data_IF_232353248074
#
_entry.id   IF_232353248074
#
_cell.length_a   1.000
_cell.length_b   1.000
_cell.length_c   1.000
_cell.angle_alpha   90.00
_cell.angle_beta   90.00
_cell.angle_gamma   90.00
#
_symmetry.space_group_name_H-M   'P 1'
#
loop_
_entity.id
_entity.type
_entity.pdbx_description
1 polymer ?
#
# COMPACT_ATOMS: atom_id res chain seq x y z
N UNK A 1 3.27 -52.25 11.94
CA UNK A 1 1.98 -51.58 11.94
C UNK A 1 1.30 -50.61 13.13
N UNK A 2 1.17 -49.26 12.83
CA UNK A 2 1.54 -48.51 13.89
C UNK A 2 0.52 -47.06 13.33
N UNK A 3 -0.99 -47.32 13.63
CA UNK A 3 -1.92 -46.90 13.10
C UNK A 3 -1.95 -45.38 14.35
N UNK A 4 -1.77 -44.44 13.78
CA UNK A 4 -1.93 -43.18 14.42
C UNK A 4 -2.94 -42.82 14.48
N UNK A 5 -3.61 -42.19 15.64
CA UNK A 5 -5.09 -41.73 15.95
C UNK A 5 -4.97 -40.46 15.79
N UNK A 6 -4.96 -39.45 15.31
CA UNK A 6 -4.85 -38.42 14.41
C UNK A 6 -6.63 -37.50 14.44
N UNK A 7 -7.88 -38.38 15.13
CA UNK A 7 -8.91 -37.64 15.33
C UNK A 7 -9.27 -36.83 16.62
N UNK A 8 -8.82 -36.85 17.47
CA UNK A 8 -9.05 -35.69 18.63
C UNK A 8 -9.12 -34.91 19.22
N UNK A 9 -7.51 -34.38 18.21
CA UNK A 9 -7.18 -32.80 18.45
C UNK A 9 -7.76 -31.80 17.93
N UNK A 10 -8.06 -32.27 16.19
CA UNK A 10 -8.62 -31.07 15.70
C UNK A 10 -9.38 -30.44 15.89
N UNK A 11 -10.92 -31.10 16.36
CA UNK A 11 -12.27 -30.99 16.76
C UNK A 11 -12.19 -30.60 18.40
N UNK A 12 -11.16 -30.68 19.35
CA UNK A 12 -11.51 -29.98 20.27
C UNK A 12 -10.37 -28.40 20.37
N UNK A 13 -9.74 -28.09 18.87
CA UNK A 13 -9.00 -26.88 18.55
C UNK A 13 -9.74 -25.94 18.13
N UNK A 14 -10.93 -26.83 17.45
CA UNK A 14 -12.38 -25.78 16.48
C UNK A 14 -13.24 -25.47 17.69
N UNK A 15 -13.42 -25.96 18.47
CA UNK A 15 -14.38 -26.33 19.67
C UNK A 15 -14.04 -25.03 20.47
N UNK A 16 -12.56 -24.56 21.15
CA UNK A 16 -11.98 -23.46 21.47
C UNK A 16 -11.96 -22.26 20.96
N UNK A 17 -11.89 -22.18 19.53
CA UNK A 17 -11.90 -21.50 18.13
C UNK A 17 -12.93 -20.48 18.50
N UNK A 18 -14.45 -21.83 18.57
CA UNK A 18 -15.59 -20.96 18.29
C UNK A 18 -16.40 -20.44 19.62
N UNK A 19 -15.45 -20.06 21.01
CA UNK A 19 -15.94 -19.75 22.25
C UNK A 19 -15.07 -18.38 22.34
N UNK A 20 -14.79 -17.52 21.58
CA UNK A 20 -14.49 -15.98 21.60
C UNK A 20 -15.79 -15.24 21.17
N UNK A 21 -17.08 -15.61 22.34
CA UNK A 21 -17.80 -13.93 21.81
C UNK A 21 -16.89 -12.98 22.50
N UNK A 22 -17.41 -11.81 21.79
CA UNK A 22 -16.73 -10.57 22.32
C UNK A 22 -17.84 -10.09 23.47
N UNK A 23 -17.10 -10.11 24.88
CA UNK A 23 -17.93 -10.49 26.24
C UNK A 23 -18.05 -8.37 26.39
N UNK A 24 -17.44 -7.22 25.79
CA UNK A 24 -17.07 -6.03 25.74
C UNK A 24 -18.39 -5.23 24.90
N UNK A 25 -19.16 -5.82 24.35
CA UNK A 25 -20.35 -4.82 23.61
C UNK A 25 -21.52 -4.99 24.57
N UNK A 26 -21.79 -5.34 25.84
CA UNK A 26 -22.67 -5.58 26.54
C UNK A 26 -22.65 -4.39 27.97
N UNK A 27 -21.43 -4.59 28.06
CA UNK A 27 -20.95 -3.68 29.69
C UNK A 27 -21.32 -2.11 29.60
N UNK A 28 -21.77 -1.27 28.69
CA UNK A 28 -21.93 -0.25 28.60
C UNK A 28 -23.64 0.10 28.13
N UNK A 29 -24.09 -0.70 27.90
CA UNK A 29 -25.87 -0.78 27.82
C UNK A 29 -26.42 -1.45 29.10
N UNK A 30 -25.33 -1.95 29.95
CA UNK A 30 -25.85 -2.48 31.21
C UNK A 30 -25.36 -1.21 31.86
N UNK A 31 -24.37 -0.34 31.86
CA UNK A 31 -24.70 0.57 32.76
C UNK A 31 -25.40 1.68 32.51
N UNK A 32 -25.51 2.01 31.05
CA UNK A 32 -26.65 2.95 31.05
C UNK A 32 -28.22 2.54 31.47
N UNK A 33 -28.37 1.18 31.31
CA UNK A 33 -29.43 0.72 31.91
C UNK A 33 -29.90 0.65 33.44
N UNK A 34 -28.55 0.55 33.87
CA UNK A 34 -28.93 0.38 35.25
C UNK A 34 -28.70 2.06 35.75
N UNK A 35 -28.29 2.88 35.13
CA UNK A 35 -28.20 4.43 35.48
C UNK A 35 -29.42 4.71 35.45
N UNK A 36 -30.39 4.52 34.30
CA UNK A 36 -31.86 4.94 33.98
C UNK A 36 -33.01 4.06 34.70
N UNK A 37 -32.11 2.92 35.71
CA UNK A 37 -33.11 2.42 36.40
C UNK A 37 -33.17 2.99 38.17
N UNK A 38 -31.80 3.51 38.17
CA UNK A 38 -31.31 3.96 39.29
C UNK A 38 -32.15 5.55 39.62
N UNK A 39 -32.19 6.14 38.09
CA UNK A 39 -32.39 7.53 38.12
C UNK A 39 -34.48 7.57 38.36
N UNK A 40 -34.58 6.21 37.83
CA UNK A 40 -36.48 6.38 38.03
C UNK A 40 -36.52 5.64 39.43
N UNK A 41 -36.04 5.22 40.40
CA UNK A 41 -36.22 4.69 41.17
C UNK A 41 -36.16 5.91 42.57
N UNK A 42 -34.82 6.33 42.11
CA UNK A 42 -34.87 7.99 42.85
C UNK A 42 -35.97 9.21 42.70
N UNK A 43 -35.95 9.12 41.63
CA UNK A 43 -37.62 10.17 41.15
C UNK A 43 -38.88 9.59 41.49
N UNK A 44 -38.73 8.28 42.42
CA UNK A 44 -39.94 7.87 42.25
C UNK A 44 -39.96 8.13 44.23
N UNK A 45 -38.62 8.35 44.84
CA UNK A 45 -38.79 8.37 46.13
C UNK A 45 -37.79 9.58 46.97
N UNK A 46 -37.55 10.79 45.88
CA UNK A 46 -36.44 11.92 46.23
C UNK A 46 -37.79 12.62 46.88
N UNK A 47 -37.51 13.16 48.37
CA UNK A 47 -37.64 13.97 48.90
C UNK A 47 -37.67 15.52 48.13
N UNK A 48 -37.99 16.40 48.16
CA UNK A 48 -37.85 17.69 47.33
C UNK A 48 -36.52 18.58 47.72
N UNK A 49 -36.34 18.24 48.45
CA UNK A 49 -35.07 19.57 50.07
C UNK A 49 -33.16 19.12 49.55
N UNK A 50 -33.14 17.88 48.64
CA UNK A 50 -31.56 17.98 48.26
C UNK A 50 -31.48 17.40 47.05
N UNK A 51 -31.09 18.28 45.89
CA UNK A 51 -30.88 17.62 44.16
C UNK A 51 -29.67 17.79 43.97
N UNK A 52 -28.74 17.86 45.03
CA UNK A 52 -27.46 18.06 44.64
C UNK A 52 -26.13 17.00 44.02
N UNK A 53 -26.85 15.74 44.24
CA UNK A 53 -26.03 14.32 43.92
C UNK A 53 -25.95 13.95 42.50
N UNK A 54 -27.22 14.39 41.59
CA UNK A 54 -27.50 14.18 40.25
C UNK A 54 -26.96 14.65 39.28
N UNK A 55 -26.42 15.58 39.41
CA UNK A 55 -25.74 16.93 38.35
C UNK A 55 -24.38 15.90 38.01
N UNK A 56 -23.11 15.87 39.28
CA UNK A 56 -22.18 15.33 39.53
C UNK A 56 -21.98 13.85 38.21
N UNK A 57 -22.91 12.96 38.89
CA UNK A 57 -22.67 11.91 38.09
C UNK A 57 -23.75 11.69 36.76
N UNK A 58 -24.77 12.68 36.25
CA UNK A 58 -25.06 13.22 35.33
C UNK A 58 -23.86 13.63 33.76
N UNK A 59 -22.84 14.29 34.72
CA UNK A 59 -21.38 14.98 34.11
C UNK A 59 -20.73 14.09 33.78
N UNK A 60 -20.74 13.02 34.79
CA UNK A 60 -19.53 11.54 34.67
C UNK A 60 -19.79 11.06 33.37
N UNK A 61 -21.75 10.44 33.83
CA UNK A 61 -21.79 9.58 32.53
C UNK A 61 -21.21 10.64 31.12
N UNK A 62 -22.15 11.87 31.03
CA UNK A 62 -22.01 12.69 29.98
C UNK A 62 -21.08 12.13 29.42
N UNK A 63 -19.44 12.34 30.00
CA UNK A 63 -17.90 12.30 29.77
C UNK A 63 -17.61 10.83 29.25
N UNK A 64 -18.31 10.00 29.78
CA UNK A 64 -18.09 8.15 29.49
C UNK A 64 -18.87 8.64 28.29
N UNK A 65 -19.98 8.77 28.09
CA UNK A 65 -20.90 8.42 26.22
C UNK A 65 -19.88 9.74 25.47
N UNK A 66 -19.47 10.14 25.48
CA UNK A 66 -18.54 10.91 25.00
C UNK A 66 -17.20 10.39 24.22
N UNK A 67 -16.56 9.60 25.47
CA UNK A 67 -15.39 8.43 24.94
C UNK A 67 -15.89 6.97 24.29
N UNK A 68 -17.06 6.76 24.34
CA UNK A 68 -17.21 5.35 24.27
C UNK A 68 -17.64 6.12 22.55
N UNK A 69 -18.63 7.21 22.50
CA UNK A 69 -18.47 7.77 20.96
C UNK A 69 -17.53 8.18 20.55
N UNK A 70 -16.30 8.34 20.89
CA UNK A 70 -15.19 8.23 20.17
C UNK A 70 -14.08 7.05 19.91
N UNK A 71 -14.57 5.95 20.92
CA UNK A 71 -14.51 4.43 20.45
C UNK A 71 -14.54 4.09 19.69
N UNK A 72 -16.30 4.34 19.29
CA UNK A 72 -17.11 3.78 18.18
C UNK A 72 -16.80 4.61 16.82
N UNK A 73 -16.33 5.56 16.68
CA UNK A 73 -15.53 6.60 15.87
C UNK A 73 -14.37 6.07 15.05
N UNK A 74 -13.67 5.89 16.13
CA UNK A 74 -12.11 5.54 16.02
C UNK A 74 -12.13 3.63 15.20
N UNK A 75 -13.39 2.70 15.58
CA UNK A 75 -13.72 1.40 15.58
C UNK A 75 -13.74 1.72 13.71
N UNK A 76 -14.85 2.49 13.69
CA UNK A 76 -15.32 2.81 12.52
C UNK A 76 -14.67 3.65 11.50
N UNK A 77 -13.78 4.11 12.04
CA UNK A 77 -12.08 4.51 11.21
C UNK A 77 -11.72 3.04 10.54
N UNK A 78 -11.15 2.49 11.64
CA UNK A 78 -10.61 1.26 11.20
C UNK A 78 -11.43 0.42 10.43
N UNK A 79 -12.21 -0.26 10.36
CA UNK A 79 -13.12 -0.57 9.35
C UNK A 79 -13.36 0.08 8.27
N UNK A 80 -13.24 1.13 7.68
CA UNK A 80 -12.82 1.75 6.78
C UNK A 80 -11.94 1.86 6.16
N UNK A 81 -10.70 1.86 6.90
CA UNK A 81 -9.56 1.66 6.36
C UNK A 81 -9.11 -0.17 5.71
N UNK A 82 -9.99 -0.94 6.39
CA UNK A 82 -9.84 -1.95 5.94
C UNK A 82 -10.75 -2.49 4.58
N UNK A 83 -11.90 -1.63 4.69
CA UNK A 83 -12.66 -1.85 3.66
C UNK A 83 -11.83 -1.28 1.83
N UNK A 84 -11.19 -0.45 2.30
CA UNK A 84 -10.46 0.20 0.84
C UNK A 84 -9.17 -0.35 1.07
N UNK A 85 -8.39 -0.90 2.39
CA UNK A 85 -7.44 -2.18 1.50
C UNK A 85 -7.75 -3.48 0.88
N UNK A 86 -9.10 -3.84 1.02
CA UNK A 86 -9.62 -4.80 0.22
C UNK A 86 -9.97 -4.33 -1.01
N UNK A 87 -10.53 -3.02 -1.35
CA UNK A 87 -10.96 -2.54 -2.96
C UNK A 87 -9.38 -2.40 -3.22
N UNK A 88 -8.32 -2.20 -2.77
CA UNK A 88 -7.05 -1.80 -3.18
C UNK A 88 -5.87 -3.02 -3.64
N UNK A 89 -6.66 -4.69 -2.75
CA UNK A 89 -5.88 -5.62 -2.94
C UNK A 89 -6.60 -6.34 -3.91
N UNK A 90 -8.16 -6.23 -4.31
CA UNK A 90 -8.55 -6.49 -5.30
C UNK A 90 -8.11 -5.67 -6.62
N UNK A 91 -8.00 -4.66 -6.84
CA UNK A 91 -7.15 -3.85 -7.75
C UNK A 91 -5.91 -4.52 -8.30
N UNK A 92 -4.95 -4.67 -6.92
CA UNK A 92 -3.54 -4.72 -7.45
C UNK A 92 -3.85 -6.56 -7.72
N UNK A 93 -4.66 -7.31 -7.79
CA UNK A 93 -4.59 -8.54 -8.27
C UNK A 93 -5.06 -8.87 -9.98
N UNK A 94 -5.05 -7.98 -10.27
CA UNK A 94 -5.61 -7.42 -11.72
C UNK A 94 -3.94 -6.89 -12.54
N UNK A 95 -3.04 -6.49 -11.78
CA UNK A 95 -1.88 -6.46 -12.13
C UNK A 95 -0.89 -7.75 -12.48
N UNK A 96 -1.64 -8.47 -11.43
CA UNK A 96 -0.85 -9.98 -11.34
C UNK A 96 -0.42 -10.88 -13.21
N UNK A 97 0.41 -10.97 -13.62
CA UNK A 97 1.27 -11.42 -15.22
C UNK A 97 1.69 -9.98 -15.45
N UNK A 98 1.01 -8.75 -15.43
CA UNK A 98 1.05 -7.83 -15.90
C UNK A 98 2.62 -7.34 -16.00
N UNK A 99 2.89 -6.37 -16.99
CA UNK A 99 4.31 -5.67 -17.31
C UNK A 99 4.20 -4.16 -16.59
N UNK A 100 4.84 -4.05 -15.33
CA UNK A 100 4.88 -2.41 -14.92
C UNK A 100 5.71 -2.06 -14.88
N UNK A 101 5.95 -0.67 -14.78
CA UNK A 101 7.10 0.22 -14.44
C UNK A 101 7.15 0.70 -13.55
N UNK A 102 8.38 0.19 -12.94
CA UNK A 102 8.76 0.59 -11.41
C UNK A 102 10.04 1.31 -11.22
N UNK A 103 10.24 2.41 -9.81
CA UNK A 103 11.62 2.64 -10.45
C UNK A 103 12.43 1.95 -9.85
N UNK A 104 13.93 1.97 -11.13
CA UNK A 104 14.36 1.10 -11.28
C UNK A 104 15.87 1.89 -12.43
N UNK A 105 17.01 1.10 -12.29
CA UNK A 105 17.66 1.30 -13.38
C UNK A 105 17.95 0.08 -13.87
N UNK A 106 17.53 -0.27 -13.77
CA UNK A 106 17.91 -1.65 -14.92
C UNK A 106 17.27 -1.72 -16.33
N UNK A 107 17.79 -2.44 -17.13
CA UNK A 107 17.34 -2.34 -18.60
C UNK A 107 17.64 -3.90 -19.21
N UNK A 108 16.78 -4.70 -19.65
CA UNK A 108 17.42 -5.75 -20.35
C UNK A 108 17.39 -5.56 -21.75
N UNK A 109 18.41 -6.33 -22.43
CA UNK A 109 18.57 -6.34 -23.44
C UNK A 109 18.08 -7.82 -24.25
N UNK A 110 17.36 -7.75 -24.82
CA UNK A 110 16.95 -9.26 -25.76
C UNK A 110 16.98 -9.29 -27.29
N UNK A 111 16.95 -9.89 -27.72
CA UNK A 111 16.91 -10.06 -29.31
C UNK A 111 16.20 -9.37 -30.04
N UNK A 112 14.99 -9.06 -29.37
CA UNK A 112 13.80 -8.06 -29.80
C UNK A 112 14.21 -6.49 -29.67
N UNK A 113 15.32 -6.50 -28.81
CA UNK A 113 15.99 -4.92 -28.77
C UNK A 113 15.26 -4.77 -27.16
N UNK A 114 15.23 -3.66 -26.49
CA UNK A 114 15.22 -2.93 -24.69
C UNK A 114 14.44 -1.99 -24.81
N UNK A 115 13.01 -2.48 -23.55
CA UNK A 115 11.93 -1.17 -23.53
C UNK A 115 12.76 -0.78 -22.02
N UNK A 116 12.71 0.83 -21.66
CA UNK A 116 13.05 1.52 -20.73
C UNK A 116 11.61 2.22 -20.43
N UNK A 117 11.71 3.13 -19.28
CA UNK A 117 10.75 4.64 -19.05
C UNK A 117 11.96 5.30 -18.05
N UNK A 118 11.23 6.25 -18.44
CA UNK A 118 11.49 7.29 -17.32
C UNK A 118 10.12 8.41 -16.90
N UNK A 119 10.67 9.16 -15.42
CA UNK A 119 9.69 9.99 -15.09
C UNK A 119 10.62 11.86 -15.20
N UNK A 120 9.42 12.24 -15.55
CA UNK A 120 10.16 13.98 -15.37
C UNK A 120 9.07 14.28 -14.44
N UNK A 121 9.65 15.40 -13.32
CA UNK A 121 9.04 16.03 -11.83
C UNK A 121 8.13 17.38 -12.94
N UNK A 122 9.31 17.81 -13.71
CA UNK A 122 8.70 19.25 -14.61
C UNK A 122 9.00 18.71 -16.39
N UNK A 123 8.53 19.48 -17.21
CA UNK A 123 9.11 19.67 -18.50
C UNK A 123 10.55 20.01 -18.86
N UNK A 124 10.79 19.09 -19.38
CA UNK A 124 12.40 19.26 -20.23
C UNK A 124 12.84 19.43 -21.30
N UNK A 125 13.77 20.49 -22.25
CA UNK A 125 13.71 20.93 -23.31
C UNK A 125 14.96 19.80 -23.75
N UNK A 126 15.32 19.14 -22.75
CA UNK A 126 16.36 18.18 -23.13
C UNK A 126 16.65 16.91 -22.54
N UNK A 127 16.37 15.56 -22.78
CA UNK A 127 16.19 14.34 -22.24
C UNK A 127 17.13 13.61 -22.79
N UNK A 128 18.54 13.21 -21.93
CA UNK A 128 19.39 12.27 -21.95
C UNK A 128 19.46 10.92 -21.70
N UNK A 129 19.48 9.84 -22.91
CA UNK A 129 19.30 8.45 -21.98
C UNK A 129 21.03 8.03 -21.98
N UNK A 130 21.62 7.71 -21.38
CA UNK A 130 22.96 6.65 -20.81
C UNK A 130 22.25 5.39 -20.52
N UNK A 131 23.27 4.73 -21.37
CA UNK A 131 22.47 2.82 -21.12
C UNK A 131 24.47 2.30 -20.95
N UNK A 132 24.74 2.34 -19.46
CA UNK A 132 25.90 1.54 -19.09
C UNK A 132 26.08 -0.42 -19.40
N UNK A 133 27.15 -0.94 -19.40
CA UNK A 133 26.97 -2.42 -19.15
C UNK A 133 27.32 -2.55 -17.52
N UNK A 134 27.41 -4.05 -16.86
CA UNK A 134 27.62 -4.39 -15.60
C UNK A 134 29.17 -3.57 -15.53
N UNK A 135 29.88 -3.71 -16.00
CA UNK A 135 31.78 -2.74 -16.01
C UNK A 135 31.22 -0.96 -15.67
N UNK A 136 30.23 -0.50 -15.81
CA UNK A 136 29.89 0.66 -15.90
C UNK A 136 30.27 1.49 -17.05
N UNK A 137 30.90 0.86 -18.12
CA UNK A 137 30.94 1.60 -19.75
C UNK A 137 29.99 1.78 -20.25
N UNK A 138 30.14 3.07 -20.66
CA UNK A 138 28.92 3.42 -21.35
C UNK A 138 28.93 2.92 -23.13
N UNK A 139 27.30 2.02 -22.96
CA UNK A 139 27.29 1.22 -24.38
C UNK A 139 26.63 2.14 -25.33
N UNK A 140 25.36 2.76 -25.10
CA UNK A 140 24.63 3.64 -25.96
C UNK A 140 24.35 4.94 -25.25
N UNK A 141 24.39 5.98 -25.89
CA UNK A 141 23.77 7.43 -25.64
C UNK A 141 23.14 7.85 -26.67
N UNK A 142 21.86 8.53 -26.06
CA UNK A 142 20.69 8.90 -27.16
C UNK A 142 20.28 10.38 -26.46
N UNK A 143 19.79 11.30 -27.33
CA UNK A 143 19.13 12.66 -26.61
C UNK A 143 17.73 12.32 -27.34
N UNK A 144 16.26 12.18 -26.68
CA UNK A 144 15.23 12.32 -26.70
C UNK A 144 14.99 13.60 -26.96
N UNK A 145 15.26 14.31 -26.82
CA UNK A 145 14.61 15.64 -27.47
C UNK A 145 13.62 16.24 -25.74
N UNK A 146 13.07 17.52 -26.11
CA UNK A 146 12.06 18.40 -25.68
C UNK A 146 11.15 16.47 -25.23
N UNK A 147 10.83 17.23 -23.62
CA UNK A 147 9.41 15.92 -22.89
C UNK A 147 8.75 16.81 -21.89
N UNK A 148 7.56 16.18 -22.28
CA UNK A 148 6.70 16.98 -21.21
C UNK A 148 6.74 16.70 -19.57
N UNK A 149 6.62 17.28 -18.55
CA UNK A 149 6.62 16.40 -16.93
C UNK A 149 5.48 15.28 -17.40
N UNK A 150 6.19 13.89 -16.45
CA UNK A 150 5.19 12.42 -16.82
C UNK A 150 6.04 11.25 -16.46
N UNK A 151 5.66 10.59 -17.03
CA UNK A 151 5.95 9.68 -17.35
C UNK A 151 6.08 8.95 -19.18
N UNK A 152 7.53 8.82 -19.39
CA UNK A 152 7.69 8.18 -20.54
C UNK A 152 8.34 6.81 -21.09
N UNK A 153 8.17 6.25 -21.97
CA UNK A 153 8.95 5.17 -22.40
C UNK A 153 9.74 5.68 -23.26
N UNK A 154 11.04 4.48 -23.71
CA UNK A 154 11.50 4.37 -24.83
C UNK A 154 12.79 3.50 -25.22
N UNK A 155 12.88 3.04 -26.50
CA UNK A 155 13.28 1.65 -27.02
C UNK A 155 14.63 1.62 -27.09
N UNK A 156 15.35 0.46 -27.07
CA UNK A 156 16.78 0.72 -27.66
C UNK A 156 16.83 -0.32 -28.49
N UNK A 157 17.63 -0.43 -29.72
CA UNK A 157 17.25 -1.71 -30.71
C UNK A 157 18.31 -2.83 -30.26
N UNK A 158 19.50 -2.26 -29.50
CA UNK A 158 20.78 -2.93 -28.82
C UNK A 158 21.86 -2.59 -29.76
N UNK A 159 21.88 -1.70 -30.81
CA UNK A 159 22.91 -1.17 -31.23
C UNK A 159 24.14 -0.24 -30.28
N UNK A 160 25.02 -0.15 -29.96
CA UNK A 160 26.43 0.81 -29.32
C UNK A 160 26.07 1.89 -29.80
N UNK A 161 26.81 3.08 -29.48
CA UNK A 161 26.85 4.14 -29.89
C UNK A 161 27.69 4.26 -31.09
N UNK A 162 29.18 3.27 -31.21
CA UNK A 162 30.06 2.80 -32.07
C UNK A 162 29.59 2.28 -33.71
N UNK A 163 27.97 1.98 -33.47
CA UNK A 163 27.38 0.60 -34.20
C UNK A 163 27.68 -0.79 -34.34
N UNK A 164 28.25 -1.08 -33.49
CA UNK A 164 28.31 -2.68 -32.91
C UNK A 164 27.09 -3.31 -31.99
N UNK A 165 26.67 -4.01 -32.62
CA UNK A 165 25.63 -4.95 -31.95
C UNK A 165 26.23 -5.23 -30.35
N UNK A 166 25.14 -4.66 -29.54
CA UNK A 166 25.55 -5.05 -27.80
C UNK A 166 24.80 -6.76 -27.68
N UNK A 167 26.24 -6.96 -26.45
CA UNK A 167 25.01 -8.36 -26.32
C UNK A 167 23.80 -8.51 -25.67
N UNK A 168 23.04 -9.37 -25.64
CA UNK A 168 21.88 -9.97 -24.75
C UNK A 168 22.41 -9.67 -23.62
N UNK A 169 21.21 -9.21 -22.46
CA UNK A 169 21.78 -9.33 -21.03
C UNK A 169 21.15 -8.02 -20.37
N UNK A 170 21.54 -7.51 -19.13
CA UNK A 170 21.55 -6.74 -18.02
C UNK A 170 22.40 -5.77 -18.39
N UNK A 171 21.51 -4.30 -18.12
CA UNK A 171 21.93 -2.82 -18.27
C UNK A 171 21.58 -2.05 -17.69
N UNK A 172 22.41 -0.87 -17.19
CA UNK A 172 21.85 0.12 -16.26
C UNK A 172 21.37 1.81 -17.29
N UNK A 173 20.64 2.13 -16.77
CA UNK A 173 20.31 3.40 -17.34
C UNK A 173 20.18 4.19 -16.37
N UNK A 174 21.21 5.36 -16.75
CA UNK A 174 21.38 6.81 -16.85
C UNK A 174 19.83 8.01 -17.34
N UNK A 175 19.28 8.76 -16.93
CA UNK A 175 18.50 9.92 -17.25
C UNK A 175 18.90 10.79 -16.66
N UNK A 176 18.92 11.68 -17.71
CA UNK A 176 20.03 12.90 -17.38
C UNK A 176 18.35 13.61 -18.00
N UNK A 177 17.75 15.36 -17.54
CA UNK A 177 17.11 16.21 -17.95
C UNK A 177 16.99 17.45 -17.65
N UNK A 178 17.14 18.44 -18.75
CA UNK A 178 17.56 19.92 -17.93
C UNK A 178 16.36 20.74 -18.83
N UNK A 179 16.17 22.06 -18.55
CA UNK A 179 15.31 22.93 -19.04
C UNK A 179 16.41 24.05 -18.80
N UNK A 180 16.75 24.54 -20.16
CA UNK A 180 17.56 25.79 -20.39
C UNK A 180 18.98 25.12 -19.98
N UNK A 181 20.06 25.79 -18.58
CA UNK A 181 20.60 25.83 -17.79
C UNK A 181 20.02 24.81 -16.93
N UNK A 182 19.13 24.54 -16.47
CA UNK A 182 18.95 24.34 -15.05
C UNK A 182 18.32 22.49 -14.81
N UNK A 183 18.78 21.70 -14.12
CA UNK A 183 18.48 20.53 -13.98
C UNK A 183 17.09 20.25 -13.78
N UNK A 184 16.45 19.24 -14.29
CA UNK A 184 15.08 18.84 -14.36
C UNK A 184 15.35 17.48 -13.36
N UNK A 185 15.06 17.03 -12.09
CA UNK A 185 14.64 16.18 -11.73
C UNK A 185 14.21 14.50 -12.53
N UNK A 186 14.48 13.44 -12.59
CA UNK A 186 14.38 12.44 -13.31
C UNK A 186 14.43 11.31 -12.53
N UNK A 187 13.64 10.50 -12.97
CA UNK A 187 13.87 9.31 -12.46
C UNK A 187 13.94 8.08 -13.29
N UNK A 188 14.50 7.16 -13.42
CA UNK A 188 14.70 6.28 -14.27
C UNK A 188 13.42 5.07 -13.92
N UNK A 189 12.79 4.49 -15.18
CA UNK A 189 12.14 3.17 -14.50
C UNK A 189 12.64 1.81 -15.34
N UNK A 190 12.71 1.22 -14.62
CA UNK A 190 12.61 -0.29 -14.92
C UNK A 190 11.22 -1.22 -14.89
N UNK A 191 10.59 -2.26 -16.33
CA UNK A 191 10.69 -3.09 -16.69
C UNK A 191 10.11 -4.11 -15.89
N UNK A 192 9.39 -4.37 -14.93
CA UNK A 192 9.34 -5.67 -14.44
C UNK A 192 7.32 -6.54 -14.27
N UNK A 193 7.52 -7.89 -14.35
CA UNK A 193 6.23 -8.52 -14.27
C UNK A 193 5.85 -8.58 -12.90
N UNK A 194 4.29 -8.08 -12.46
CA UNK A 194 4.06 -8.65 -11.48
C UNK A 194 4.05 -10.17 -11.45
N UNK A 195 4.46 -10.30 -9.90
CA UNK A 195 4.57 -12.32 -9.76
C UNK A 195 3.32 -12.35 -8.57
N UNK A 196 3.36 -11.64 -7.52
CA UNK A 196 1.79 -11.61 -6.64
C UNK A 196 1.89 -10.68 -5.86
N UNK A 197 0.85 -10.89 -5.10
CA UNK A 197 0.32 -9.29 -4.31
C UNK A 197 0.78 -9.86 -2.72
N UNK A 198 1.36 -8.86 -1.87
CA UNK A 198 1.57 -9.03 -0.74
C UNK A 198 0.56 -8.12 0.26
N UNK A 199 -0.55 -8.42 1.12
CA UNK A 199 -1.36 -7.39 2.06
C UNK A 199 -0.97 -7.56 3.31
N UNK A 200 -0.18 -6.31 3.42
CA UNK A 200 0.31 -5.36 4.76
C UNK A 200 -0.50 -5.14 5.66
N UNK A 201 -0.50 -5.04 6.91
CA UNK A 201 -1.20 -4.57 7.74
C UNK A 201 -1.84 -3.15 7.77
N UNK A 202 -1.02 -2.39 6.47
CA UNK A 202 -1.31 -1.17 6.49
C UNK A 202 -1.67 -0.53 4.54
N UNK A 203 -1.05 -1.78 4.06
CA UNK A 203 -0.47 -0.96 2.73
C UNK A 203 -1.00 -2.66 2.01
N UNK A 204 -1.37 -2.16 0.77
CA UNK A 204 -1.17 -3.28 -0.36
C UNK A 204 0.14 -3.50 -1.47
N UNK A 205 0.76 -4.36 -1.03
CA UNK A 205 2.61 -4.13 -1.66
C UNK A 205 2.07 -4.78 -2.98
N UNK A 206 3.18 -4.50 -4.55
CA UNK A 206 3.33 -5.69 -5.48
C UNK A 206 4.97 -6.48 -5.55
N UNK A 207 5.24 -7.34 -5.51
CA UNK A 207 6.25 -8.58 -5.68
C UNK A 207 6.53 -8.20 -7.53
N UNK A 208 7.25 -7.29 -7.98
CA UNK A 208 7.61 -7.47 -9.38
C UNK A 208 9.03 -8.15 -9.81
N UNK A 209 8.77 -9.16 -10.08
CA UNK A 209 9.67 -10.53 -10.27
C UNK A 209 10.49 -10.56 -9.29
N UNK A 210 11.85 -10.66 -9.97
CA UNK A 210 13.21 -10.53 -9.34
C UNK A 210 13.33 -8.90 -8.68
N UNK A 211 12.85 -7.97 -9.19
CA UNK A 211 13.05 -6.69 -8.60
C UNK A 211 12.61 -5.84 -7.00
N UNK A 212 11.93 -6.62 -6.58
CA UNK A 212 11.47 -6.81 -5.27
C UNK A 212 10.09 -6.34 -4.78
N UNK A 213 10.07 -5.82 -3.41
CA UNK A 213 8.37 -5.55 -3.63
C UNK A 213 8.37 -3.87 -3.44
N UNK A 214 7.08 -3.42 -4.21
CA UNK A 214 7.07 -2.02 -3.86
C UNK A 214 5.29 -1.66 -3.51
N UNK A 215 5.23 -1.11 -3.29
CA UNK A 215 3.99 -0.26 -3.08
C UNK A 215 3.57 0.06 -4.38
N UNK A 216 2.04 0.07 -4.23
CA UNK A 216 0.88 0.10 -5.85
C UNK A 216 0.66 1.80 -6.08
N UNK A 217 1.28 2.09 -5.55
CA UNK A 217 1.43 4.04 -5.77
C UNK A 217 2.95 4.14 -6.39
N UNK A 218 3.81 3.48 -6.62
CA UNK A 218 5.10 3.49 -7.29
C UNK A 218 5.01 2.92 -8.45
N UNK A 219 4.19 2.34 -8.79
CA UNK A 219 3.49 2.13 -9.76
C UNK A 219 3.47 2.42 -10.86
N UNK A 220 4.36 3.31 -11.80
CA UNK A 220 4.22 4.50 -12.70
C UNK A 220 3.21 4.14 -14.13
N UNK A 221 3.11 3.02 -14.21
CA UNK A 221 2.38 2.01 -15.78
C UNK A 221 2.56 1.06 -15.59
N UNK A 222 1.37 0.41 -16.41
CA UNK A 222 1.04 -0.75 -16.66
C UNK A 222 1.10 -0.89 -18.18
N UNK A 223 1.59 -2.11 -19.04
CA UNK A 223 1.08 -2.59 -20.06
C UNK A 223 0.09 -3.61 -20.13
#
# INVERSE_FOLDING_TARGET
MATVTATGNAQQILSNLARTEPAEANAMDDAQSRFLTLLTTQLKNQDPLNPMDNAQVTSQLAQISTVDGIERLNTMLASLVEGQQSTDALQAAQLVGRGVFVPGRGLVLTEEGALGGFKLDAGADKVNITVTDANGIEVFKTDLGAHDAGTHTFTWDGTATDGTPAAVGNYVVNVTATMGDNKVSSTALELGQVSSIIRGPKSVDVQVGSLGIFQLDEIQQIL
#
